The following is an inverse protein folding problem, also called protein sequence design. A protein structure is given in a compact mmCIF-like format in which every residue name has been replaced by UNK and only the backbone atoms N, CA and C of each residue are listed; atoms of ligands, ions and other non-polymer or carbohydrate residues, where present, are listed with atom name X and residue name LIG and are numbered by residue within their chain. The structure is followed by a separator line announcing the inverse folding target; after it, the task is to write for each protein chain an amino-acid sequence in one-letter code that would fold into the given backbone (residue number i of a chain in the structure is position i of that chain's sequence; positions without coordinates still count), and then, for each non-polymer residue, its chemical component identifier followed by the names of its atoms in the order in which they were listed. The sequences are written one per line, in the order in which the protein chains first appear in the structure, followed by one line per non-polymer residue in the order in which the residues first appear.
data_IF_033220530377
#
_entry.id   IF_033220530377
#
_cell.length_a   1.000
_cell.length_b   1.000
_cell.length_c   1.000
_cell.angle_alpha   90.00
_cell.angle_beta   90.00
_cell.angle_gamma   90.00
#
_symmetry.space_group_name_H-M   'P 1'
#
loop_
_entity.id
_entity.type
_entity.pdbx_description
1 polymer ?
#
# COMPACT_ATOMS: atom_id res chain seq x y z
N UNK A 1 1.40 6.41 22.56
CA UNK A 1 1.84 5.18 21.89
C UNK A 1 3.11 5.53 21.28
N UNK A 2 4.52 5.21 21.58
CA UNK A 2 5.58 4.44 20.65
C UNK A 2 5.81 3.77 19.93
N UNK A 3 5.38 2.95 19.03
CA UNK A 3 5.33 1.50 18.38
C UNK A 3 6.49 1.57 18.38
N UNK A 4 7.97 1.07 18.99
CA UNK A 4 8.87 0.56 18.82
C UNK A 4 8.78 -0.98 17.64
N UNK A 5 9.54 -0.59 16.56
CA UNK A 5 9.62 -1.74 15.55
C UNK A 5 11.06 -2.30 15.22
N UNK A 6 11.21 -3.05 15.57
CA UNK A 6 12.58 -4.12 15.06
C UNK A 6 12.70 -4.03 13.91
N UNK A 7 12.37 -4.11 13.15
CA UNK A 7 12.19 -4.82 11.58
C UNK A 7 11.92 -3.54 10.92
N UNK A 8 12.26 -2.92 9.79
CA UNK A 8 11.74 -1.96 8.35
C UNK A 8 10.35 -1.96 8.44
N UNK A 9 9.71 -0.89 8.62
CA UNK A 9 8.39 -0.79 8.01
C UNK A 9 8.34 -1.29 6.25
N UNK A 10 7.45 -1.88 5.52
CA UNK A 10 7.56 -2.47 4.68
C UNK A 10 6.50 -1.50 3.55
N UNK A 11 6.41 -0.60 2.81
CA UNK A 11 5.72 -0.28 1.81
C UNK A 11 5.93 -0.28 0.53
N UNK A 12 4.46 -0.58 0.27
CA UNK A 12 4.59 -1.26 -1.29
C UNK A 12 3.56 -0.05 -2.04
N UNK A 13 4.65 0.28 -3.60
CA UNK A 13 4.16 1.38 -3.71
C UNK A 13 4.01 0.78 -5.93
N UNK A 14 3.37 1.56 -6.21
CA UNK A 14 2.96 1.21 -7.86
C UNK A 14 3.38 2.11 -8.84
N UNK A 15 4.25 2.93 -8.44
CA UNK A 15 5.35 3.81 -9.01
C UNK A 15 6.50 3.66 -9.10
N UNK A 16 7.15 2.63 -9.88
CA UNK A 16 8.50 2.42 -10.17
C UNK A 16 9.44 3.97 -9.87
N UNK A 17 8.69 5.05 -10.94
CA UNK A 17 9.53 5.80 -11.23
C UNK A 17 9.67 6.64 -9.50
N UNK A 18 8.39 6.82 -8.59
CA UNK A 18 8.68 7.54 -7.37
C UNK A 18 9.48 6.82 -6.43
N UNK A 19 9.83 5.45 -6.32
CA UNK A 19 10.51 4.30 -5.64
C UNK A 19 12.02 4.84 -6.37
N UNK A 20 12.00 4.97 -7.40
CA UNK A 20 13.54 5.34 -7.62
C UNK A 20 14.01 6.68 -7.60
N UNK A 21 13.05 8.00 -7.56
CA UNK A 21 13.09 9.15 -7.04
C UNK A 21 13.79 8.84 -5.35
N UNK A 22 12.72 8.33 -4.71
CA UNK A 22 12.81 8.23 -3.50
C UNK A 22 14.30 7.37 -2.97
N UNK A 23 14.83 6.18 -3.48
CA UNK A 23 15.90 6.04 -3.45
C UNK A 23 17.25 6.59 -3.82
N UNK A 24 17.55 7.60 -5.14
CA UNK A 24 18.32 8.39 -5.25
C UNK A 24 18.37 9.58 -5.62
N UNK A 25 17.63 10.69 -5.18
CA UNK A 25 17.46 12.17 -4.90
C UNK A 25 17.09 13.13 -3.73
N UNK A 26 16.38 12.79 -2.75
CA UNK A 26 15.69 13.45 -2.19
C UNK A 26 15.02 12.53 -0.48
N UNK A 27 14.81 11.78 -0.39
CA UNK A 27 14.44 11.18 0.86
C UNK A 27 15.32 10.48 1.82
N UNK A 28 16.21 11.35 1.78
CA UNK A 28 17.92 11.12 2.82
C UNK A 28 17.35 10.51 3.99
N UNK A 29 16.37 10.95 4.74
CA UNK A 29 15.73 11.15 6.71
C UNK A 29 15.47 9.47 7.26
N UNK A 30 14.46 8.75 6.24
CA UNK A 30 14.01 8.07 6.80
C UNK A 30 14.00 6.60 6.10
N UNK A 31 14.91 6.38 4.66
CA UNK A 31 14.83 5.11 4.30
C UNK A 31 16.47 4.83 4.44
N UNK A 32 17.35 5.67 4.67
CA UNK A 32 18.74 5.00 4.73
C UNK A 32 18.86 5.02 5.97
N UNK A 33 17.93 5.60 7.82
CA UNK A 33 17.90 5.44 9.06
C UNK A 33 16.99 3.78 9.34
N UNK A 34 16.90 2.93 7.93
CA UNK A 34 16.71 1.42 7.92
C UNK A 34 15.48 1.63 8.74
N UNK A 35 14.30 2.61 8.84
CA UNK A 35 12.97 2.47 9.12
C UNK A 35 12.02 1.82 8.58
N UNK A 36 12.10 1.99 6.88
CA UNK A 36 10.92 1.80 5.52
C UNK A 36 11.96 0.95 4.56
N UNK A 37 11.17 0.05 4.27
CA UNK A 37 11.59 -0.51 3.24
C UNK A 37 10.68 -0.52 1.75
N UNK A 38 11.11 0.25 0.59
CA UNK A 38 10.03 0.31 0.00
C UNK A 38 9.78 -1.02 -1.41
N UNK A 39 9.47 -1.45 -1.75
CA UNK A 39 9.11 -2.83 -2.16
C UNK A 39 8.07 -2.22 -3.39
N UNK A 40 8.38 -2.62 -5.03
CA UNK A 40 7.53 -2.33 -6.07
C UNK A 40 6.28 -3.55 -6.18
N UNK A 41 5.21 -3.12 -6.19
CA UNK A 41 3.89 -4.03 -6.32
C UNK A 41 3.09 -3.55 -7.27
N UNK A 42 2.16 -4.63 -8.21
CA UNK A 42 1.49 -4.03 -9.59
C UNK A 42 0.48 -4.13 -9.17
N UNK A 43 -0.16 -2.84 -9.80
CA UNK A 43 -1.18 -2.12 -10.05
C UNK A 43 -2.71 -3.35 -9.73
N UNK A 44 -2.55 -4.41 -10.61
CA UNK A 44 -3.80 -5.20 -10.96
C UNK A 44 -4.30 -5.76 -9.32
N UNK A 45 -3.36 -5.71 -8.41
CA UNK A 45 -3.62 -6.24 -7.06
C UNK A 45 -3.58 -5.45 -6.04
N UNK A 46 -3.17 -4.22 -6.38
CA UNK A 46 -3.53 -2.53 -5.62
C UNK A 46 -4.84 -2.29 -4.72
N UNK A 47 -5.29 -3.31 -3.72
CA UNK A 47 -6.62 -3.54 -2.82
C UNK A 47 -6.71 -1.81 -2.05
N UNK A 48 -5.68 -1.12 -1.75
CA UNK A 48 -5.42 0.17 -1.65
C UNK A 48 -6.04 1.07 -2.67
N UNK A 49 -6.39 0.63 -3.34
CA UNK A 49 -7.00 1.59 -4.42
C UNK A 49 -8.65 2.35 -4.73
N UNK A 50 -9.08 0.92 -3.86
CA UNK A 50 -10.68 1.43 -3.31
C UNK A 50 -10.99 2.32 -2.34
N UNK A 51 -9.73 2.62 -2.02
CA UNK A 51 -10.03 4.08 -0.43
C UNK A 51 -9.51 5.02 -1.79
N UNK A 52 -8.70 4.93 -2.51
CA UNK A 52 -8.03 6.40 -2.91
C UNK A 52 -8.84 6.60 -4.66
N UNK A 53 -9.48 6.54 -5.24
CA UNK A 53 -9.60 6.55 -6.66
C UNK A 53 -11.46 6.03 -6.97
N UNK A 54 -11.92 6.54 -7.82
CA UNK A 54 -13.26 5.66 -8.29
C UNK A 54 -12.15 4.67 -9.55
N UNK A 55 -13.20 3.51 -8.88
CA UNK A 55 -12.30 2.49 -9.54
C UNK A 55 -14.10 1.73 -10.82
N UNK A 56 -13.86 0.53 -11.35
CA UNK A 56 -14.77 0.48 -12.37
C UNK A 56 -15.61 -0.31 -11.65
N UNK A 57 -16.88 -0.84 -11.71
CA UNK A 57 -17.43 -2.38 -10.91
C UNK A 57 -16.74 -3.56 -10.54
N UNK A 58 -15.84 -3.73 -12.05
CA UNK A 58 -15.27 -4.80 -11.65
C UNK A 58 -13.82 -5.01 -10.80
N UNK A 59 -13.58 -4.25 -10.79
CA UNK A 59 -11.94 -3.51 -10.15
C UNK A 59 -12.94 -3.45 -8.15
N UNK A 60 -13.72 -3.04 -8.18
CA UNK A 60 -14.45 -2.37 -6.93
C UNK A 60 -14.77 -3.44 -6.42
N UNK A 61 -15.80 -4.73 -7.15
CA UNK A 61 -15.93 -5.97 -7.01
C UNK A 61 -14.81 -6.53 -6.29
N UNK A 62 -13.39 -7.00 -7.19
CA UNK A 62 -12.73 -7.77 -6.96
C UNK A 62 -11.72 -7.18 -5.51
N UNK A 63 -11.63 -5.92 -5.85
CA UNK A 63 -10.66 -5.20 -4.43
C UNK A 63 -11.64 -5.04 -3.29
N UNK A 64 -12.82 -4.86 -2.93
CA UNK A 64 -13.80 -4.96 -2.05
C UNK A 64 -13.60 -6.32 -1.12
N UNK A 65 -14.11 -7.79 -2.25
CA UNK A 65 -13.89 -9.09 -1.47
C UNK A 65 -12.32 -9.23 -1.27
N UNK A 66 -11.09 -8.80 -1.66
CA UNK A 66 -9.87 -9.17 -1.29
C UNK A 66 -9.74 -8.51 0.18
N UNK A 67 -10.41 -7.27 0.17
CA UNK A 67 -10.15 -6.55 1.87
C UNK A 67 -11.09 -7.39 2.81
N UNK A 68 -12.17 -8.15 2.35
CA UNK A 68 -12.68 -8.67 3.16
C UNK A 68 -14.32 -7.90 3.58
N UNK A 69 -14.13 -7.16 2.76
CA UNK A 69 -15.80 -6.21 3.18
C UNK A 69 -17.42 -7.08 2.57
N UNK A 70 -17.95 -7.36 3.61
CA UNK A 70 -18.83 -8.29 3.57
C UNK A 70 -19.92 -7.29 3.60
N UNK A 71 -21.09 -7.90 3.07
CA UNK A 71 -22.83 -7.19 3.40
C UNK A 71 -22.93 -7.25 5.09
N UNK A 72 -23.93 -6.38 5.56
CA UNK A 72 -24.01 -6.31 6.82
C UNK A 72 -25.15 -7.35 7.23
N UNK A 73 -25.99 -7.98 6.24
CA UNK A 73 -26.49 -8.73 6.05
C UNK A 73 -25.74 -10.43 6.61
N UNK A 74 -24.57 -10.11 6.41
CA UNK A 74 -23.40 -11.31 6.68
C UNK A 74 -23.26 -11.48 7.92
N UNK A 75 -23.93 -10.36 8.67
CA UNK A 75 -23.20 -10.24 10.24
C UNK A 75 -24.64 -10.93 11.14
N UNK A 76 -24.15 -12.04 11.78
CA UNK A 76 -25.08 -12.81 12.64
C UNK A 76 -25.48 -12.43 14.14
#
# INVERSE_FOLDING_TARGET
MKIRREEPMKMLIDNKSAINLAKYHVAHGRINKRKIKLKYFSTNEHVADILTKPLKGNQFKMTRDMIGVQPITNMN
#
